data_IF_978710869559
#
_entry.id   IF_978710869559
#
_cell.length_a   1.000
_cell.length_b   1.000
_cell.length_c   1.000
_cell.angle_alpha   90.00
_cell.angle_beta   90.00
_cell.angle_gamma   90.00
#
_symmetry.space_group_name_H-M   'P 1'
#
loop_
_entity.id
_entity.type
_entity.pdbx_description
1 polymer ?
#
# COMPACT_ATOMS: atom_id res chain seq x y z
N UNK A 1 -12.31 5.06 -13.52
CA UNK A 1 -11.94 6.13 -14.63
C UNK A 1 -10.65 6.37 -14.27
N UNK A 2 -9.94 6.66 -15.12
CA UNK A 2 -8.31 6.98 -14.85
C UNK A 2 -8.40 8.53 -15.36
N UNK A 3 -8.37 9.66 -14.90
CA UNK A 3 -8.57 11.13 -15.17
C UNK A 3 -7.59 11.78 -15.83
N UNK A 4 -6.26 11.76 -14.90
CA UNK A 4 -5.03 12.23 -15.28
C UNK A 4 -3.90 11.59 -15.84
N UNK A 5 -3.25 11.79 -16.79
CA UNK A 5 -1.99 11.43 -17.39
C UNK A 5 -0.83 12.28 -17.12
N UNK A 6 -1.22 13.69 -16.63
CA UNK A 6 0.46 14.63 -16.58
C UNK A 6 1.57 13.94 -16.30
N UNK A 7 1.63 12.77 -15.73
CA UNK A 7 2.67 12.67 -14.80
C UNK A 7 3.03 11.32 -15.01
N UNK A 8 2.05 10.80 -16.46
CA UNK A 8 2.57 9.62 -17.34
C UNK A 8 4.00 9.73 -17.46
N UNK A 9 4.63 8.19 -17.27
CA UNK A 9 5.84 8.24 -18.10
C UNK A 9 6.19 7.10 -18.53
N UNK A 10 7.12 6.96 -19.59
CA UNK A 10 7.29 5.82 -20.46
C UNK A 10 8.52 4.90 -20.07
N UNK A 11 8.62 4.21 -19.28
CA UNK A 11 9.74 3.23 -18.45
C UNK A 11 10.48 2.74 -19.84
N UNK A 12 10.34 2.30 -20.64
CA UNK A 12 11.09 1.98 -21.87
C UNK A 12 12.39 2.88 -22.00
N UNK A 13 12.09 4.40 -21.97
CA UNK A 13 12.80 5.49 -22.43
C UNK A 13 14.39 5.98 -21.57
N UNK A 14 15.40 5.58 -21.29
CA UNK A 14 15.88 5.85 -19.80
C UNK A 14 16.07 7.51 -20.18
N UNK A 15 16.30 8.33 -21.44
CA UNK A 15 16.59 9.35 -21.39
C UNK A 15 15.29 10.45 -21.13
N UNK A 16 15.49 10.89 -19.94
CA UNK A 16 14.49 12.16 -19.46
C UNK A 16 15.11 12.48 -18.14
N UNK A 17 15.15 13.46 -18.45
CA UNK A 17 15.14 14.50 -17.02
C UNK A 17 15.09 14.31 -15.82
N UNK A 18 15.38 14.19 -14.97
CA UNK A 18 14.80 13.82 -13.15
C UNK A 18 14.35 15.23 -12.79
N UNK A 19 12.72 15.21 -13.23
CA UNK A 19 11.97 16.30 -12.57
C UNK A 19 11.11 15.59 -10.88
N UNK A 20 11.84 15.59 -10.08
CA UNK A 20 10.66 15.35 -9.25
C UNK A 20 9.79 16.04 -9.59
N UNK A 21 8.54 14.23 -9.49
CA UNK A 21 7.08 14.85 -9.69
C UNK A 21 6.87 15.22 -8.63
N UNK A 22 5.48 16.21 -8.51
CA UNK A 22 5.01 16.31 -7.86
C UNK A 22 4.15 15.38 -6.93
N UNK A 23 4.33 14.47 -5.85
CA UNK A 23 3.55 13.30 -5.91
C UNK A 23 2.85 13.27 -4.97
N UNK A 24 1.70 12.86 -4.16
CA UNK A 24 0.90 13.04 -3.30
C UNK A 24 0.70 12.11 -2.11
N UNK A 25 1.21 12.30 -1.04
CA UNK A 25 2.14 11.56 0.29
C UNK A 25 0.96 10.82 0.53
N UNK A 26 1.40 9.87 1.16
CA UNK A 26 0.72 8.47 1.68
C UNK A 26 0.73 7.59 0.23
N UNK A 27 0.53 8.17 -1.12
CA UNK A 27 -0.14 7.62 -2.47
C UNK A 27 1.55 7.07 -3.42
N UNK A 28 2.32 7.97 -3.32
CA UNK A 28 3.13 7.88 -3.59
C UNK A 28 4.52 6.87 -3.63
N UNK A 29 4.98 5.56 -4.16
CA UNK A 29 5.58 4.24 -3.56
C UNK A 29 7.26 4.98 -3.32
N UNK A 30 7.61 3.92 -2.33
CA UNK A 30 8.99 4.53 -1.76
C UNK A 30 10.34 4.71 -2.84
N UNK A 31 9.78 4.04 -4.28
CA UNK A 31 11.17 4.10 -4.77
C UNK A 31 10.91 5.39 -5.80
N UNK A 32 9.76 6.56 -5.91
CA UNK A 32 9.83 7.30 -6.58
C UNK A 32 10.45 8.42 -5.22
N UNK A 33 10.62 8.60 -4.57
CA UNK A 33 12.17 9.48 -3.34
C UNK A 33 12.95 9.28 -3.59
N UNK A 34 13.64 7.87 -4.48
CA UNK A 34 14.93 7.71 -4.81
C UNK A 34 15.23 8.31 -6.23
N UNK A 35 16.63 9.10 -6.07
CA UNK A 35 17.00 9.59 -7.80
C UNK A 35 17.33 8.49 -8.38
N UNK A 36 18.10 7.42 -7.99
CA UNK A 36 18.49 6.25 -8.37
C UNK A 36 17.32 5.27 -8.52
N UNK A 37 16.11 5.01 -7.96
CA UNK A 37 14.66 4.26 -8.26
C UNK A 37 14.19 3.76 -9.75
N UNK A 38 14.22 2.62 -9.80
CA UNK A 38 13.61 2.27 -10.89
C UNK A 38 12.28 2.63 -10.53
N UNK A 39 11.62 3.03 -11.75
CA UNK A 39 10.26 2.92 -11.91
C UNK A 39 9.67 1.77 -12.29
N UNK A 40 8.42 1.14 -12.48
CA UNK A 40 8.07 0.01 -13.19
C UNK A 40 6.17 -0.21 -12.82
N UNK A 41 5.88 -1.33 -13.53
CA UNK A 41 4.17 -1.73 -13.11
C UNK A 41 4.34 -1.44 -11.83
N UNK A 42 5.06 -2.01 -11.06
CA UNK A 42 4.74 -1.82 -9.29
C UNK A 42 4.68 -0.59 -8.55
N UNK A 43 5.23 0.45 -9.41
CA UNK A 43 5.08 1.73 -8.99
C UNK A 43 3.75 2.03 -8.62
N UNK A 44 2.97 2.02 -9.83
CA UNK A 44 1.45 2.15 -9.97
C UNK A 44 0.40 1.49 -9.49
N UNK A 45 1.20 0.15 -8.90
CA UNK A 45 0.45 -0.98 -7.79
C UNK A 45 0.45 -0.65 -6.60
N UNK A 46 1.46 0.08 -5.86
CA UNK A 46 1.53 0.25 -4.61
C UNK A 46 0.59 1.73 -4.83
N UNK A 47 -0.17 2.55 -5.82
CA UNK A 47 -0.66 3.58 -5.57
C UNK A 47 -1.94 2.86 -5.72
N UNK A 48 -2.87 2.30 -6.39
CA UNK A 48 -3.78 1.22 -6.12
C UNK A 48 -3.84 0.84 -4.75
N UNK A 49 -3.09 0.34 -4.22
CA UNK A 49 -3.20 -0.27 -3.03
C UNK A 49 -3.05 0.75 -1.79
N UNK A 50 -2.33 1.83 -2.01
CA UNK A 50 -3.12 3.20 -1.15
C UNK A 50 -4.02 3.41 -1.20
N UNK A 51 -5.08 3.55 -2.59
CA UNK A 51 -6.00 3.90 -2.33
C UNK A 51 -7.28 3.08 -2.42
N UNK A 52 -7.10 1.51 -2.35
CA UNK A 52 -8.11 0.42 -1.76
C UNK A 52 -8.07 0.92 -0.15
N UNK A 53 -6.55 1.23 0.06
CA UNK A 53 -6.45 1.40 2.25
C UNK A 53 -7.30 2.45 2.06
N UNK A 54 -7.03 3.68 1.60
CA UNK A 54 -7.70 4.47 1.91
C UNK A 54 -9.37 5.17 2.01
N UNK A 55 -9.82 4.06 0.49
CA UNK A 55 -11.48 3.40 0.56
C UNK A 55 -11.89 2.90 2.04
N UNK A 56 -11.01 1.60 2.46
CA UNK A 56 -11.24 1.03 3.20
C UNK A 56 -11.51 2.12 4.99
N UNK A 57 -10.82 2.65 4.65
CA UNK A 57 -9.91 3.79 6.38
C UNK A 57 -10.37 5.63 6.45
N UNK A 58 -10.63 5.53 5.48
CA UNK A 58 -11.35 6.95 4.99
C UNK A 58 -10.18 8.03 4.91
N UNK A 59 -8.94 7.71 5.12
CA UNK A 59 -7.75 8.28 4.83
C UNK A 59 -6.37 7.62 4.49
N UNK A 60 -5.37 8.74 3.89
CA UNK A 60 -4.37 7.83 3.43
C UNK A 60 -3.35 7.34 4.24
N UNK A 61 -2.66 6.48 3.73
CA UNK A 61 -1.87 5.78 4.54
C UNK A 61 -0.46 6.91 4.89
N UNK A 62 0.13 6.11 6.23
CA UNK A 62 1.46 7.10 6.04
C UNK A 62 1.81 7.25 4.73
N UNK A 63 2.72 8.19 4.44
CA UNK A 63 4.04 8.59 3.72
C UNK A 63 5.04 7.75 3.69
N UNK A 64 5.81 7.02 1.97
CA UNK A 64 6.75 6.26 2.20
C UNK A 64 7.67 6.37 3.21
N UNK A 65 8.42 7.32 2.99
CA UNK A 65 9.35 7.88 4.31
C UNK A 65 9.54 7.43 5.50
N UNK A 66 8.25 7.67 6.11
CA UNK A 66 7.69 7.19 7.68
C UNK A 66 7.32 5.88 7.62
N UNK A 67 6.57 5.09 6.56
CA UNK A 67 6.78 3.37 6.64
C UNK A 67 7.90 2.84 6.59
N UNK A 68 8.85 3.72 6.05
CA UNK A 68 10.57 2.96 5.62
C UNK A 68 10.91 2.81 7.38
N UNK A 69 10.80 4.09 8.30
CA UNK A 69 11.38 3.96 9.55
C UNK A 69 10.56 3.03 10.70
N UNK A 70 9.20 3.18 10.16
CA UNK A 70 8.47 2.50 11.28
C UNK A 70 6.94 1.97 10.51
N UNK A 71 7.15 0.73 9.63
CA UNK A 71 6.17 0.76 8.96
C UNK A 71 4.77 0.19 9.79
N UNK A 72 3.70 0.42 9.89
CA UNK A 72 2.50 0.18 10.57
C UNK A 72 1.58 -0.16 9.39
N UNK A 73 1.56 -0.76 8.62
CA UNK A 73 0.84 -0.44 7.46
C UNK A 73 -0.25 -2.00 8.13
N UNK A 74 0.00 -3.59 7.88
CA UNK A 74 -0.36 -4.48 8.29
C UNK A 74 -1.12 -4.22 10.21
N UNK A 75 -0.76 -3.12 10.77
CA UNK A 75 -1.19 -3.27 12.23
C UNK A 75 -2.49 -2.37 11.65
N UNK A 76 -2.33 -1.36 11.19
CA UNK A 76 -3.94 -0.94 10.88
C UNK A 76 -4.45 -1.40 9.54
N UNK A 77 -4.34 -2.62 8.79
CA UNK A 77 -5.18 -3.15 8.11
C UNK A 77 -5.69 -4.25 9.32
N UNK A 78 -4.69 -4.94 9.90
CA UNK A 78 -5.45 -5.77 11.00
C UNK A 78 -6.51 -5.09 11.55
N UNK A 79 -6.95 -4.27 11.97
CA UNK A 79 -8.09 -3.43 12.76
C UNK A 79 -9.53 -3.58 11.70
N UNK A 80 -9.14 -3.75 10.29
CA UNK A 80 -10.25 -3.60 9.33
C UNK A 80 -10.59 -5.01 9.09
N UNK A 81 -9.68 -5.90 9.90
CA UNK A 81 -10.50 -7.15 10.14
C UNK A 81 -12.30 -7.50 10.52
N UNK A 82 -12.76 -8.77 9.85
CA UNK A 82 -14.26 -8.86 10.19
C UNK A 82 -15.10 -8.00 9.51
N UNK A 83 -14.68 -6.56 9.18
CA UNK A 83 -15.08 -5.95 8.34
C UNK A 83 -14.97 -5.73 6.70
N UNK A 84 -13.81 -6.09 6.39
CA UNK A 84 -13.45 -5.93 4.74
C UNK A 84 -12.89 -7.77 4.93
N UNK A 85 -13.17 -8.68 4.02
CA UNK A 85 -12.36 -9.63 4.02
C UNK A 85 -11.14 -9.86 3.71
N UNK A 86 -10.64 -10.98 4.47
CA UNK A 86 -9.25 -11.27 4.47
C UNK A 86 -8.41 -10.88 3.33
N UNK A 87 -9.03 -11.77 2.20
CA UNK A 87 -8.28 -11.59 1.06
C UNK A 87 -8.20 -10.02 0.59
N UNK A 88 -8.97 -9.04 0.52
CA UNK A 88 -8.54 -7.90 0.24
C UNK A 88 -7.88 -6.64 1.15
N UNK A 89 -7.48 -7.36 2.48
CA UNK A 89 -6.75 -6.96 3.34
C UNK A 89 -5.50 -7.36 3.07
N UNK A 90 -5.05 -8.51 2.93
CA UNK A 90 -3.91 -9.27 2.12
C UNK A 90 -3.14 -8.52 0.79
N UNK A 91 -4.54 -8.41 -0.17
CA UNK A 91 -3.88 -7.83 -1.59
C UNK A 91 -3.75 -6.74 -1.14
N UNK A 92 -4.13 -5.55 -0.37
CA UNK A 92 -4.06 -4.46 -0.26
C UNK A 92 -2.71 -4.14 0.53
N UNK A 93 -2.11 -5.17 1.61
CA UNK A 93 -0.71 -5.56 1.90
C UNK A 93 0.25 -5.61 1.36
N UNK A 94 0.01 -6.57 0.09
CA UNK A 94 1.35 -7.05 -1.19
C UNK A 94 1.04 -6.25 -2.01
N UNK A 95 0.00 -5.12 -2.71
CA UNK A 95 0.35 -4.27 -3.17
C UNK A 95 1.37 -2.82 -2.91
N UNK A 96 1.03 -3.21 -1.63
CA UNK A 96 1.66 -1.89 -0.73
C UNK A 96 3.12 -2.25 0.48
N UNK A 97 3.79 -3.47 -0.35
CA UNK A 97 4.90 -3.54 0.43
C UNK A 97 5.81 -2.93 0.00
N UNK A 98 7.29 -3.16 0.75
CA UNK A 98 7.80 -1.89 0.97
C UNK A 98 8.95 -1.81 -0.37
N UNK A 99 8.80 -3.50 -0.10
CA UNK A 99 10.22 -3.79 -1.18
C UNK A 99 9.45 -3.94 -2.86
N UNK A 100 9.96 -3.23 -3.79
CA UNK A 100 8.77 -3.34 -5.28
C UNK A 100 9.03 -5.31 -5.83
N UNK A 101 10.02 -5.92 -5.37
CA UNK A 101 9.83 -7.55 -5.82
C UNK A 101 8.65 -8.05 -5.12
N UNK A 102 8.31 -7.73 -3.73
CA UNK A 102 7.28 -8.27 -3.24
C UNK A 102 6.09 -8.01 -3.80
N UNK A 103 5.65 -7.14 -4.11
CA UNK A 103 4.45 -6.49 -4.58
C UNK A 103 4.40 -7.64 -6.22
N UNK A 104 2.98 -7.22 -6.50
CA UNK A 104 2.35 -7.82 -7.90
C UNK A 104 3.49 -6.82 -8.80
N UNK A 105 3.67 -7.90 -9.90
CA UNK A 105 4.74 -7.69 -10.98
C UNK A 105 4.10 -7.18 -11.89
N UNK A 106 2.56 -6.96 -12.58
CA UNK A 106 1.42 -6.77 -13.27
C UNK A 106 0.34 -6.50 -12.64
N UNK A 107 -0.47 -5.50 -13.54
CA UNK A 107 -1.60 -4.88 -12.91
C UNK A 107 -2.82 -6.32 -13.39
N UNK A 108 -2.22 -7.08 -14.49
CA UNK A 108 -3.20 -8.45 -14.81
C UNK A 108 -2.83 -9.37 -13.68
N UNK A 109 -1.94 -9.37 -12.77
CA UNK A 109 -1.71 -10.35 -11.84
C UNK A 109 -2.82 -9.86 -10.68
N UNK A 110 -2.64 -8.37 -10.28
CA UNK A 110 -3.36 -7.88 -9.50
C UNK A 110 -4.56 -7.90 -9.70
N UNK A 111 -5.13 -8.04 -11.11
CA UNK A 111 -6.81 -7.94 -11.47
C UNK A 111 -7.38 -9.44 -11.15
N UNK A 112 -6.65 -10.39 -11.55
CA UNK A 112 -6.31 -11.69 -11.54
C UNK A 112 -6.94 -12.48 -10.24
N UNK A 113 -6.27 -11.84 -8.90
CA UNK A 113 -6.17 -12.15 -7.45
C UNK A 113 -7.38 -11.32 -6.96
N UNK A 114 -8.07 -9.88 -7.26
CA UNK A 114 -9.23 -9.23 -7.05
C UNK A 114 -10.50 -9.82 -7.46
N UNK A 115 -9.70 -10.65 -8.70
CA UNK A 115 -11.38 -10.68 -9.39
C UNK A 115 -11.39 -12.40 -8.72
N UNK A 116 -11.07 -13.45 -8.56
CA UNK A 116 -11.33 -14.03 -7.70
C UNK A 116 -12.31 -14.56 -7.22
N UNK A 117 -13.14 -15.50 -7.50
CA UNK A 117 -14.12 -16.34 -6.78
C UNK A 117 -14.28 -16.92 -5.87
N UNK A 118 -13.82 -16.36 -4.81
CA UNK A 118 -13.50 -16.90 -3.64
C UNK A 118 -14.64 -16.93 -2.30
N UNK A 119 -14.72 -18.00 -1.65
CA UNK A 119 -15.74 -17.43 -0.49
C UNK A 119 -14.80 -16.47 0.34
N UNK A 120 -15.38 -15.18 0.58
CA UNK A 120 -14.88 -13.86 1.47
C UNK A 120 -14.78 -14.50 2.95
N UNK A 121 -14.04 -14.61 3.38
CA UNK A 121 -13.52 -15.18 5.01
C UNK A 121 -12.86 -13.73 5.49
N UNK A 122 -13.80 -13.74 6.76
CA UNK A 122 -13.92 -12.77 7.34
C UNK A 122 -13.55 -13.33 8.66
N UNK A 123 -11.81 -13.22 9.05
CA UNK A 123 -11.73 -13.74 10.45
C UNK A 123 -11.71 -12.61 11.18
N UNK A 124 -12.21 -12.89 12.65
CA UNK A 124 -11.58 -12.42 13.87
C UNK A 124 -10.42 -12.17 14.21
N UNK A 125 -9.54 -11.34 15.19
CA UNK A 125 -8.27 -10.99 15.50
C UNK A 125 -8.56 -12.19 16.65
N UNK A 126 -7.13 -12.47 17.02
CA UNK A 126 -6.91 -13.92 17.63
C UNK A 126 -6.90 -13.13 19.38
N UNK A 127 -6.97 -13.50 20.55
CA UNK A 127 -6.67 -13.02 21.68
C UNK A 127 -4.90 -12.66 21.68
N UNK A 128 -4.42 -13.25 20.67
CA UNK A 128 -2.30 -12.44 20.83
C UNK A 128 -2.33 -11.70 20.31
N UNK A 129 -3.28 -11.68 19.20
CA UNK A 129 -3.53 -10.18 18.28
C UNK A 129 -4.19 -8.94 18.58
N UNK A 130 -4.97 -9.26 19.21
CA UNK A 130 -5.66 -7.99 19.88
C UNK A 130 -4.73 -7.27 21.01
N UNK A 131 -4.11 -8.41 21.82
CA UNK A 131 -3.16 -7.99 23.01
C UNK A 131 -2.19 -6.97 21.95
N UNK A 132 -1.56 -7.22 21.25
CA UNK A 132 -0.55 -6.82 20.65
C UNK A 132 -0.56 -5.53 20.33
N UNK A 133 -2.13 -5.24 19.20
CA UNK A 133 -2.75 -4.13 18.82
C UNK A 133 -2.89 -3.26 20.33
N UNK A 134 -3.43 -3.22 21.38
CA UNK A 134 -3.73 -2.88 22.64
C UNK A 134 -2.28 -2.24 22.81
N UNK A 135 -0.98 -3.07 23.07
CA UNK A 135 -0.13 -2.35 23.37
C UNK A 135 0.61 -1.52 23.44
N UNK A 136 0.48 -1.90 21.18
CA UNK A 136 1.26 -0.77 20.52
C UNK A 136 0.26 0.43 20.52
N UNK A 137 -0.93 0.53 20.88
CA UNK A 137 -1.74 1.77 21.22
C UNK A 137 -1.48 2.56 21.83
N UNK A 138 -1.37 1.92 22.94
CA UNK A 138 0.01 2.36 24.64
C UNK A 138 0.58 2.97 24.44
N UNK A 139 1.86 2.28 23.51
CA UNK A 139 3.32 2.73 23.18
C UNK A 139 3.35 4.11 22.20
N UNK A 140 1.97 4.46 21.51
CA UNK A 140 1.57 5.12 20.21
C UNK A 140 1.23 6.50 21.25
N UNK A 141 0.06 5.92 21.80
CA UNK A 141 -0.17 7.53 22.96
C UNK A 141 0.57 7.89 24.07
N UNK A 142 1.81 7.31 24.45
CA UNK A 142 2.72 7.83 25.14
C UNK A 142 4.05 8.83 24.29
N UNK A 143 3.60 9.07 23.09
CA UNK A 143 4.29 9.82 22.66
C UNK A 143 4.23 10.97 21.70
N UNK A 144 2.72 11.23 22.37
CA UNK A 144 1.89 12.40 22.38
C UNK A 144 2.13 13.43 22.88
#
# INVERSE_FOLDING_TARGET
VLLDFGAAREVLSKEGNFIRPMYTPGFAAPEMYRRDGTLGPWTDIYAIGACIYACMQGYPPNDAPQRIEKDRLGLSLSRLRNVYSDNLIEVTEWCMSLDPLSRPQSVFALQKELGRETERQYTKLSFSERLKLQLENLTSGAKA
#
